data_IF_560942735378
#
_entry.id   IF_560942735378
#
_cell.length_a   1.000
_cell.length_b   1.000
_cell.length_c   1.000
_cell.angle_alpha   90.00
_cell.angle_beta   90.00
_cell.angle_gamma   90.00
#
_symmetry.space_group_name_H-M   'P 1'
#
loop_
_entity.id
_entity.type
_entity.pdbx_description
1 polymer ?
#
# COMPACT_ATOMS: atom_id res chain seq x y z
N UNK A 1 -22.97 24.89 24.57
CA UNK A 1 -21.56 23.66 25.03
C UNK A 1 -21.48 22.99 24.10
N UNK A 2 -20.68 23.67 22.50
CA UNK A 2 -20.19 22.51 21.31
C UNK A 2 -18.95 21.59 21.60
N UNK A 3 -19.75 20.03 22.27
CA UNK A 3 -18.45 19.33 22.18
C UNK A 3 -17.96 19.35 20.72
N UNK A 4 -16.59 20.14 20.53
CA UNK A 4 -16.02 19.66 19.35
C UNK A 4 -15.51 18.16 19.05
N UNK A 5 -16.05 17.70 18.44
CA UNK A 5 -15.68 16.11 18.11
C UNK A 5 -14.41 16.20 17.39
N UNK A 6 -13.31 16.44 17.99
CA UNK A 6 -11.42 15.88 17.65
C UNK A 6 -11.97 14.76 16.21
N UNK A 7 -12.26 15.14 15.12
CA UNK A 7 -11.91 14.03 14.10
C UNK A 7 -10.79 13.27 14.25
N UNK A 8 -11.28 11.93 14.17
CA UNK A 8 -9.89 10.52 14.32
C UNK A 8 -9.35 11.39 13.29
N UNK A 9 -8.22 11.08 13.21
CA UNK A 9 -7.16 11.05 12.26
C UNK A 9 -7.44 9.63 11.44
N UNK A 10 -7.27 9.45 10.00
CA UNK A 10 -7.08 8.25 9.07
C UNK A 10 -5.74 7.93 9.71
N UNK A 11 -5.27 6.55 10.00
CA UNK A 11 -3.68 6.18 9.88
C UNK A 11 -4.33 5.14 8.78
N UNK A 12 -2.99 5.52 7.63
CA UNK A 12 -2.85 4.76 6.39
C UNK A 12 -1.62 4.18 6.22
N UNK A 13 -1.34 3.15 6.56
CA UNK A 13 -0.09 2.39 6.72
C UNK A 13 0.55 2.25 5.37
N UNK A 14 1.90 1.50 5.27
CA UNK A 14 2.75 1.46 3.61
C UNK A 14 3.81 0.50 4.17
N UNK A 15 3.66 -0.51 3.59
CA UNK A 15 5.33 -1.39 3.96
C UNK A 15 5.60 -1.74 3.04
N UNK A 16 6.52 -2.27 2.47
CA UNK A 16 7.45 -3.46 1.45
C UNK A 16 8.33 -4.48 1.93
N UNK A 17 7.86 -5.59 1.26
CA UNK A 17 8.47 -6.71 2.22
C UNK A 17 10.20 -7.29 1.88
N UNK A 18 10.65 -6.69 0.65
CA UNK A 18 12.19 -6.53 0.27
C UNK A 18 12.88 -6.49 1.37
N UNK A 19 13.88 -7.26 1.32
CA UNK A 19 14.89 -6.73 2.56
C UNK A 19 14.55 -7.27 3.99
N UNK A 20 12.96 -7.79 4.48
CA UNK A 20 12.90 -7.92 5.51
C UNK A 20 12.53 -9.91 6.05
N UNK A 21 12.67 -10.31 7.01
CA UNK A 21 12.85 -11.37 7.65
C UNK A 21 10.81 -11.73 7.90
N UNK A 22 10.07 -12.67 7.66
CA UNK A 22 8.30 -13.21 7.76
C UNK A 22 8.69 -11.84 9.43
N UNK A 23 9.54 -12.38 10.68
CA UNK A 23 9.26 -12.25 11.83
C UNK A 23 9.43 -10.51 11.55
N UNK A 24 10.34 -9.60 11.01
CA UNK A 24 10.28 -8.47 11.16
C UNK A 24 9.06 -7.44 10.13
N UNK A 25 8.63 -8.70 8.86
CA UNK A 25 7.39 -8.15 8.35
C UNK A 25 6.31 -8.27 9.11
N UNK A 26 5.79 -9.33 9.76
CA UNK A 26 4.64 -9.79 10.84
C UNK A 26 4.54 -8.70 11.68
N UNK A 27 6.09 -8.69 12.45
CA UNK A 27 5.91 -7.75 13.71
C UNK A 27 5.56 -5.87 13.31
N UNK A 28 6.07 -5.85 12.46
CA UNK A 28 5.84 -4.42 11.81
C UNK A 28 4.06 -4.01 11.71
N UNK A 29 3.67 -5.12 11.25
CA UNK A 29 2.22 -5.22 10.91
C UNK A 29 1.47 -4.59 12.38
N UNK A 30 1.83 -6.16 12.94
CA UNK A 30 1.24 -6.18 14.29
C UNK A 30 1.53 -4.96 15.21
N UNK A 31 2.55 -5.00 15.63
CA UNK A 31 3.01 -3.48 15.86
C UNK A 31 2.32 -2.31 16.37
N UNK A 32 1.69 -1.98 14.74
CA UNK A 32 1.29 -1.12 14.66
C UNK A 32 -0.57 -0.97 14.13
N UNK A 33 -0.94 -2.35 15.00
CA UNK A 33 -2.43 -2.66 15.14
C UNK A 33 -2.99 -2.84 13.38
N UNK A 34 -2.40 -3.14 12.45
CA UNK A 34 -2.91 -3.38 11.27
C UNK A 34 -3.95 -4.15 11.06
N UNK A 35 -5.22 -3.75 10.32
CA UNK A 35 -6.18 -4.93 10.20
C UNK A 35 -6.16 -5.65 8.73
N UNK A 36 -5.58 -4.45 7.71
CA UNK A 36 -6.17 -5.09 6.40
C UNK A 36 -4.65 -5.01 5.52
N UNK A 37 -4.11 -5.93 5.12
CA UNK A 37 -3.33 -5.58 4.04
C UNK A 37 -3.82 -5.58 3.13
N UNK A 38 -3.90 -4.27 2.01
CA UNK A 38 -4.14 -3.97 0.42
C UNK A 38 -2.90 -3.92 -0.19
N UNK A 39 -3.11 -5.48 -0.63
CA UNK A 39 -1.92 -5.68 -1.84
C UNK A 39 -2.05 -4.54 -2.85
N UNK A 40 -1.13 -4.01 -3.38
CA UNK A 40 -1.09 -3.18 -4.67
C UNK A 40 -0.19 -3.22 -5.68
N UNK A 41 0.04 -4.77 -5.74
CA UNK A 41 1.16 -5.72 -6.39
C UNK A 41 0.53 -5.31 -7.96
N UNK A 42 0.44 -5.53 -8.85
CA UNK A 42 0.50 -6.22 -10.38
C UNK A 42 0.61 -7.51 -10.27
N UNK A 43 1.33 -7.92 -9.80
CA UNK A 43 1.65 -9.23 -9.59
C UNK A 43 2.15 -9.98 -8.44
N UNK A 44 0.82 -10.49 -7.76
CA UNK A 44 1.16 -10.80 -6.09
C UNK A 44 1.51 -12.42 -5.99
N UNK A 45 2.10 -13.40 -7.05
CA UNK A 45 2.60 -14.53 -7.15
C UNK A 45 4.09 -14.84 -6.99
N UNK A 46 4.78 -13.11 -7.09
CA UNK A 46 5.84 -13.55 -6.57
C UNK A 46 6.66 -14.30 -5.53
N UNK A 47 8.00 -15.21 -5.79
CA UNK A 47 8.63 -16.43 -5.31
C UNK A 47 10.20 -15.77 -4.44
N UNK A 48 10.06 -14.38 -4.55
CA UNK A 48 11.34 -13.61 -4.51
C UNK A 48 11.19 -13.83 -2.12
N UNK A 49 9.93 -13.54 -1.91
CA UNK A 49 9.96 -13.38 -0.57
C UNK A 49 8.50 -14.86 -0.37
N UNK A 50 8.93 -15.93 0.09
CA UNK A 50 8.33 -16.88 0.51
C UNK A 50 6.59 -16.36 0.92
N UNK A 51 6.87 -15.96 2.19
CA UNK A 51 5.32 -15.30 2.82
C UNK A 51 4.77 -14.10 1.91
N UNK A 52 5.46 -13.54 1.50
CA UNK A 52 4.88 -12.48 0.98
C UNK A 52 4.09 -12.71 -0.92
N UNK A 53 4.09 -14.16 -1.30
CA UNK A 53 3.32 -14.43 -2.36
C UNK A 53 1.82 -14.39 -1.70
N UNK A 54 0.78 -14.23 -2.53
CA UNK A 54 -0.67 -13.59 -2.11
C UNK A 54 -1.48 -14.59 -1.55
N UNK A 55 -1.05 -15.64 -1.93
CA UNK A 55 -2.45 -17.07 -1.21
C UNK A 55 -1.11 -17.44 0.43
N UNK A 56 -0.10 -17.28 0.13
CA UNK A 56 0.16 -17.79 1.55
C UNK A 56 0.27 -16.79 2.63
N UNK A 57 0.77 -15.72 1.78
CA UNK A 57 0.42 -13.70 2.79
C UNK A 57 -1.19 -14.06 3.43
N UNK A 58 -2.25 -14.20 2.51
CA UNK A 58 -3.19 -14.04 3.24
C UNK A 58 -3.73 -15.14 4.10
N UNK A 59 -2.97 -16.13 4.37
CA UNK A 59 -2.87 -17.25 5.15
C UNK A 59 -2.21 -16.83 6.90
N UNK A 60 -0.78 -16.56 6.51
CA UNK A 60 0.27 -16.20 7.42
C UNK A 60 -0.40 -14.78 7.83
N UNK A 61 -1.41 -14.13 7.43
CA UNK A 61 -1.29 -12.22 8.03
C UNK A 61 -2.45 -13.03 8.97
N UNK A 62 -4.02 -13.64 8.57
CA UNK A 62 -4.56 -14.34 9.37
C UNK A 62 -4.58 -15.07 10.27
N UNK A 63 -3.16 -15.89 10.48
CA UNK A 63 -2.51 -17.14 11.62
C UNK A 63 -1.82 -16.06 12.71
N UNK A 64 -0.73 -15.09 12.39
CA UNK A 64 -0.47 -15.04 13.03
C UNK A 64 -0.91 -13.31 13.82
N UNK A 65 -1.21 -12.84 13.04
CA UNK A 65 -1.99 -11.21 13.28
C UNK A 65 -3.34 -10.87 13.48
N UNK A 66 -4.54 -12.08 12.97
CA UNK A 66 -5.60 -11.99 12.32
C UNK A 66 -5.93 -10.70 11.56
N UNK A 67 -5.07 -10.43 10.96
CA UNK A 67 -4.97 -9.46 9.81
C UNK A 67 -5.01 -10.05 8.63
N UNK A 68 -6.73 -9.33 7.74
CA UNK A 68 -7.04 -9.57 6.66
C UNK A 68 -6.41 -9.00 5.46
N UNK A 69 -6.68 -9.77 4.22
CA UNK A 69 -5.58 -9.37 3.09
C UNK A 69 -6.75 -9.09 2.02
N UNK A 70 -6.35 -8.27 1.39
CA UNK A 70 -7.50 -8.26 -0.43
C UNK A 70 -5.95 -7.60 -1.59
N UNK A 71 -6.36 -8.01 -2.49
CA UNK A 71 -5.64 -7.80 -3.41
C UNK A 71 -6.37 -6.75 -4.53
N UNK A 72 -5.60 -5.52 -4.89
CA UNK A 72 -6.73 -4.56 -5.17
C UNK A 72 -5.97 -4.01 -6.42
N UNK A 73 -6.41 -4.37 -7.82
CA UNK A 73 -5.86 -4.30 -8.97
C UNK A 73 -5.83 -2.81 -9.11
N UNK A 74 -6.49 -1.90 -9.16
CA UNK A 74 -6.96 -0.86 -8.96
C UNK A 74 -5.65 0.31 -9.04
N UNK A 75 -5.12 0.06 -7.53
CA UNK A 75 -4.29 0.44 -6.98
C UNK A 75 -2.53 0.08 -7.41
N UNK A 76 -2.79 -1.03 -8.57
CA UNK A 76 -1.65 -1.51 -9.16
C UNK A 76 -1.19 -0.78 -10.42
N UNK A 77 0.14 -0.51 -10.57
CA UNK A 77 1.01 0.10 -12.16
C UNK A 77 0.20 -0.80 -13.10
N UNK A 78 0.18 -0.30 -14.10
CA UNK A 78 0.02 -1.61 -15.58
C UNK A 78 1.26 -2.49 -15.42
N UNK A 79 1.43 -3.44 -16.33
CA UNK A 79 2.51 -3.99 -16.54
C UNK A 79 3.43 -3.72 -17.40
N UNK A 80 3.01 -2.91 -18.43
CA UNK A 80 3.73 -1.88 -19.45
C UNK A 80 4.37 -1.09 -18.78
N UNK A 81 3.52 -0.01 -17.80
CA UNK A 81 4.48 0.71 -17.32
C UNK A 81 5.69 0.54 -16.43
N UNK A 82 5.16 -0.68 -14.99
CA UNK A 82 6.25 -1.39 -14.42
C UNK A 82 7.33 -1.58 -15.40
N UNK A 83 7.09 -2.22 -16.14
CA UNK A 83 8.32 -2.65 -17.50
C UNK A 83 9.15 -1.68 -17.88
N UNK A 84 8.38 -0.87 -18.44
CA UNK A 84 9.26 0.38 -18.76
C UNK A 84 10.18 0.89 -17.84
N UNK A 85 9.47 1.16 -16.45
CA UNK A 85 10.24 1.66 -15.77
C UNK A 85 11.71 0.83 -15.65
N UNK A 86 11.38 -0.62 -15.07
CA UNK A 86 12.42 -1.69 -15.10
C UNK A 86 13.48 -1.86 -16.24
N UNK A 87 13.17 -1.82 -17.20
CA UNK A 87 13.63 -1.14 -18.07
C UNK A 87 14.88 0.01 -18.40
N UNK A 88 14.34 0.86 -17.74
CA UNK A 88 14.92 2.19 -17.82
C UNK A 88 14.48 2.86 -18.95
N UNK A 89 13.34 2.37 -19.61
CA UNK A 89 13.02 3.21 -21.17
C UNK A 89 12.21 4.82 -20.28
N UNK A 90 11.93 4.75 -18.75
CA UNK A 90 11.37 6.16 -18.36
C UNK A 90 12.01 6.10 -16.97
N UNK A 91 12.08 7.45 -16.76
CA UNK A 91 12.59 7.71 -15.40
C UNK A 91 11.94 7.32 -14.16
N UNK A 92 11.94 7.31 -12.77
CA UNK A 92 11.01 7.77 -11.98
C UNK A 92 10.07 9.06 -12.18
N UNK A 93 10.36 10.08 -12.25
CA UNK A 93 9.33 10.91 -12.86
C UNK A 93 7.97 11.04 -13.71
N UNK A 94 8.48 10.11 -14.62
CA UNK A 94 7.48 9.70 -15.79
C UNK A 94 6.81 9.01 -15.37
N UNK A 95 7.31 7.47 -14.15
CA UNK A 95 6.69 6.82 -14.06
C UNK A 95 5.74 7.34 -12.87
N UNK A 96 6.33 8.85 -11.86
CA UNK A 96 4.94 9.15 -10.85
C UNK A 96 4.11 9.26 -11.75
N UNK A 97 4.32 10.03 -12.89
CA UNK A 97 2.91 11.14 -13.07
C UNK A 97 2.18 9.95 -14.28
N UNK A 98 2.93 9.13 -14.98
CA UNK A 98 1.90 8.15 -15.44
C UNK A 98 0.87 7.39 -14.67
N UNK A 99 1.66 7.16 -13.62
CA UNK A 99 0.84 6.28 -12.74
C UNK A 99 -0.24 6.74 -11.86
N UNK A 100 0.21 8.40 -11.42
CA UNK A 100 -1.10 9.82 -10.80
C UNK A 100 -2.01 9.64 -11.71
N UNK A 101 -1.63 9.90 -13.15
CA UNK A 101 -3.08 9.85 -14.36
C UNK A 101 -3.77 8.60 -14.68
N UNK A 102 -2.87 7.14 -14.29
CA UNK A 102 -3.92 6.53 -14.28
C UNK A 102 -4.34 6.17 -13.04
N UNK A 103 -4.39 6.53 -11.78
CA UNK A 103 -5.73 6.43 -10.73
C UNK A 103 -7.00 7.25 -10.84
N UNK A 104 -6.48 8.34 -11.48
CA UNK A 104 -7.40 9.47 -11.78
C UNK A 104 -8.66 9.00 -13.17
N UNK A 105 -7.80 8.35 -14.52
CA UNK A 105 -8.58 7.50 -15.35
C UNK A 105 -9.13 6.42 -14.83
N UNK A 106 -9.27 5.36 -13.99
CA UNK A 106 -9.63 4.18 -12.67
C UNK A 106 -10.42 5.20 -12.18
N UNK A 107 -10.56 6.52 -11.73
CA UNK A 107 -11.51 7.37 -10.98
C UNK A 107 -11.45 6.77 -9.12
N UNK A 108 -9.83 6.18 -8.89
CA UNK A 108 -10.04 5.18 -7.84
C UNK A 108 -10.74 6.53 -6.27
N UNK A 109 -10.19 8.33 -6.85
CA UNK A 109 -10.58 8.72 -5.01
C UNK A 109 -12.29 8.31 -5.15
N UNK A 110 -13.03 8.20 -6.25
CA UNK A 110 -14.06 7.97 -6.15
C UNK A 110 -14.61 6.84 -5.94
N UNK A 111 -14.19 5.78 -6.09
CA UNK A 111 -14.92 4.23 -5.87
C UNK A 111 -14.40 4.58 -4.92
N UNK A 112 -13.70 5.02 -3.78
CA UNK A 112 -12.80 4.25 -2.63
C UNK A 112 -13.68 5.11 -1.20
N UNK A 113 -13.81 3.98 -0.52
CA UNK A 113 -14.14 4.85 0.84
C UNK A 113 -12.96 4.77 2.05
N UNK A 114 -12.88 6.06 1.89
CA UNK A 114 -11.18 6.04 2.53
C UNK A 114 -11.55 6.31 3.79
N UNK A 115 -12.50 6.46 4.76
CA UNK A 115 -12.65 5.88 5.86
C UNK A 115 -12.27 5.09 6.67
N UNK A 116 -13.10 3.42 5.41
CA UNK A 116 -12.53 2.53 5.54
C UNK A 116 -10.72 2.28 5.45
N UNK A 117 -9.98 2.95 5.00
CA UNK A 117 -8.70 2.44 5.11
C UNK A 117 -8.26 3.06 6.37
N UNK A 118 -8.48 3.43 7.59
CA UNK A 118 -8.16 3.27 8.82
C UNK A 118 -7.23 2.33 9.43
N UNK A 119 -6.30 2.27 9.80
CA UNK A 119 -5.52 0.88 10.28
C UNK A 119 -5.34 -0.34 9.02
N UNK A 120 -5.41 0.12 8.01
CA UNK A 120 -4.90 -0.48 7.02
C UNK A 120 -3.47 -0.01 6.44
N UNK A 121 -2.80 -1.39 5.34
CA UNK A 121 -1.32 -1.43 5.20
C UNK A 121 -1.75 -1.14 3.67
N UNK A 122 -0.93 -0.38 2.56
CA UNK A 122 -0.85 -0.14 1.10
C UNK A 122 0.68 -1.32 1.25
N UNK A 123 0.87 -2.14 0.28
CA UNK A 123 1.71 -3.60 0.57
C UNK A 123 1.98 -3.27 -1.01
N UNK A 124 3.54 -3.07 -0.95
CA UNK A 124 4.30 -3.28 -2.26
C UNK A 124 5.68 -4.42 -1.89
N UNK A 125 6.41 -4.48 -2.94
CA UNK A 125 7.88 -4.81 -3.03
C UNK A 125 8.95 -4.13 -2.53
N UNK A 126 8.96 -3.21 -2.91
CA UNK A 126 9.85 -2.28 -2.77
C UNK A 126 10.28 -2.12 -0.86
N UNK A 127 12.05 -2.27 -0.56
CA UNK A 127 12.01 -1.69 0.80
C UNK A 127 11.85 -0.57 1.26
N UNK A 128 12.09 0.55 0.74
CA UNK A 128 11.33 1.52 0.98
C UNK A 128 10.54 2.42 0.32
N UNK A 129 10.12 3.66 0.63
CA UNK A 129 8.79 4.09 -0.05
C UNK A 129 8.84 4.89 -1.42
N UNK A 130 10.32 5.59 -1.09
CA UNK A 130 10.42 6.89 -2.06
C UNK A 130 10.27 6.39 -3.33
N UNK A 131 10.89 5.28 -3.78
CA UNK A 131 10.71 5.02 -5.49
C UNK A 131 9.38 3.98 -5.62
N UNK A 132 8.73 4.20 -4.88
CA UNK A 132 7.68 3.13 -5.05
C UNK A 132 6.19 3.72 -5.09
N UNK A 133 5.26 3.14 -5.88
CA UNK A 133 3.86 3.32 -6.04
C UNK A 133 3.00 3.42 -4.98
N UNK A 134 3.08 2.52 -3.77
CA UNK A 134 2.48 2.55 -2.33
C UNK A 134 2.45 3.92 -2.01
N UNK A 135 3.75 4.55 -2.19
CA UNK A 135 3.85 6.10 -1.65
C UNK A 135 2.91 7.01 -2.06
N UNK A 136 2.88 6.96 -3.68
CA UNK A 136 2.04 7.43 -4.27
C UNK A 136 0.59 7.55 -3.98
N UNK A 137 0.66 6.30 -4.06
CA UNK A 137 -1.00 6.17 -3.98
C UNK A 137 -1.69 6.75 -2.68
N UNK A 138 -0.73 6.46 -1.48
CA UNK A 138 -0.85 6.73 0.16
C UNK A 138 -1.04 8.60 0.33
N UNK A 139 -0.20 9.25 -0.39
CA UNK A 139 -0.07 10.48 -0.79
C UNK A 139 -1.01 11.56 -1.78
N UNK A 140 -1.73 10.58 -3.13
CA UNK A 140 -3.01 10.67 -3.74
C UNK A 140 -4.03 10.93 -2.88
N UNK A 141 -4.30 9.92 -2.09
CA UNK A 141 -5.23 9.69 -1.26
C UNK A 141 -5.17 10.94 -0.48
N UNK A 142 -4.53 11.11 0.39
CA UNK A 142 -4.36 11.68 1.06
C UNK A 142 -4.67 13.92 0.61
N UNK A 143 -4.18 13.80 -1.22
CA UNK A 143 -4.93 14.81 -1.24
C UNK A 143 -6.34 15.08 -1.56
N UNK A 144 -6.89 14.07 -1.26
CA UNK A 144 -8.53 13.97 -1.53
C UNK A 144 -9.24 14.06 -0.23
N UNK A 145 -8.69 13.87 0.71
CA UNK A 145 -8.51 13.82 2.13
C UNK A 145 -7.22 13.84 2.84
N UNK A 146 -7.44 15.24 3.55
CA UNK A 146 -6.48 15.94 4.33
C UNK A 146 -6.28 15.18 5.90
N UNK A 147 -7.00 14.67 6.61
CA UNK A 147 -7.34 13.93 7.56
C UNK A 147 -6.64 12.33 7.65
N UNK A 148 -6.33 12.48 6.54
CA UNK A 148 -5.24 10.88 6.55
C UNK A 148 -4.03 11.40 6.80
N UNK A 149 -3.47 10.31 8.11
CA UNK A 149 -1.76 10.22 8.75
C UNK A 149 -1.11 8.78 7.58
N UNK A 150 -0.39 9.80 6.95
CA UNK A 150 0.76 7.91 6.54
C UNK A 150 1.72 7.79 7.20
N UNK A 151 2.21 6.33 7.78
CA UNK A 151 2.95 5.94 7.95
C UNK A 151 3.67 4.80 7.30
N UNK A 152 4.65 5.17 6.95
CA UNK A 152 5.62 4.20 6.40
C UNK A 152 6.08 3.33 7.07
N UNK A 153 6.49 1.79 7.41
CA UNK A 153 6.52 0.74 7.61
C UNK A 153 7.71 0.04 7.61
N UNK A 154 8.97 0.75 8.36
CA UNK A 154 10.22 0.41 7.86
C UNK A 154 10.47 -0.30 9.05
N UNK A 155 12.03 -1.30 8.46
CA UNK A 155 12.70 -1.72 9.87
C UNK A 155 13.63 -0.45 10.26
#
# INVERSE_FOLDING_TARGET
MRVSLKKTMIKLYTIGFTGKTAEEFFTLLHKSSVNIIIDTRINNISQLSGFAKGTDLKFFAKKIGGISYEHNIDFAPTKELLSRYRNKEINWKDYETEYLNLLDIRKVAQKIDIEKLHQNCLLCSEHTPEKCHRRLLAEYLKKVRKDIDIVHLIK
#
